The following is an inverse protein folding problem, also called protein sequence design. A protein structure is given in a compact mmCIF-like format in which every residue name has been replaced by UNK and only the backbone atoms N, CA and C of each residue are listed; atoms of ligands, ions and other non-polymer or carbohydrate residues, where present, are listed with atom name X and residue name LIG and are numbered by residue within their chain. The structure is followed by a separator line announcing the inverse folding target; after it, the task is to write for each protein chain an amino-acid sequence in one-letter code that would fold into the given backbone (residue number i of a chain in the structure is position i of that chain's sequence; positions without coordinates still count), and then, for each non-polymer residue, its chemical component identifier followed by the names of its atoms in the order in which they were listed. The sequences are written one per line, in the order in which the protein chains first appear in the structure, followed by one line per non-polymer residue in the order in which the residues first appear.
data_IF_101073951902
#
_entry.id   IF_101073951902
#
_cell.length_a   1.000
_cell.length_b   1.000
_cell.length_c   1.000
_cell.angle_alpha   90.00
_cell.angle_beta   90.00
_cell.angle_gamma   90.00
#
_symmetry.space_group_name_H-M   'P 1'
#
loop_
_entity.id
_entity.type
_entity.pdbx_description
1 polymer ?
#
# COMPACT_ATOMS: atom_id res chain seq x y z
N UNK A 1 12.07 -14.45 12.05
CA UNK A 1 13.59 -15.72 11.69
C UNK A 1 15.02 -14.80 12.29
N UNK A 2 15.46 -15.42 13.25
CA UNK A 2 16.48 -14.76 13.22
C UNK A 2 16.30 -13.62 14.30
N UNK A 3 15.36 -13.27 15.08
CA UNK A 3 14.35 -12.49 15.76
C UNK A 3 14.20 -11.02 14.83
N UNK A 4 14.33 -10.98 13.36
CA UNK A 4 13.75 -9.81 12.78
C UNK A 4 12.33 -10.16 12.46
N UNK A 5 11.62 -9.56 12.31
CA UNK A 5 10.28 -9.26 12.20
C UNK A 5 10.05 -9.51 10.42
N UNK A 6 8.99 -9.89 9.53
CA UNK A 6 8.49 -9.59 8.23
C UNK A 6 6.88 -9.69 8.58
N UNK A 7 6.40 -8.57 7.73
CA UNK A 7 5.60 -8.32 7.70
C UNK A 7 4.40 -8.13 6.50
N UNK A 8 3.28 -8.65 6.19
CA UNK A 8 2.52 -9.21 5.25
C UNK A 8 1.55 -8.82 5.04
N UNK A 9 0.91 -8.20 4.42
CA UNK A 9 -0.49 -8.57 4.26
C UNK A 9 -1.64 -9.01 3.23
N UNK A 10 -2.20 -9.67 2.97
CA UNK A 10 -2.94 -10.30 1.45
C UNK A 10 -4.19 -10.32 1.37
N UNK A 11 -4.84 -9.80 0.81
CA UNK A 11 -6.28 -10.36 0.68
C UNK A 11 -6.95 -10.64 -0.41
N UNK A 12 -7.52 -11.91 -0.28
CA UNK A 12 -7.98 -13.03 -1.14
C UNK A 12 -9.42 -13.14 -1.45
N UNK A 13 -9.82 -13.90 -2.51
CA UNK A 13 -11.45 -14.13 -1.97
C UNK A 13 -11.34 -15.99 -1.55
N UNK A 14 -12.41 -15.69 -0.30
CA UNK A 14 -12.28 -17.29 0.11
C UNK A 14 -12.84 -18.61 -0.90
N UNK A 15 -13.66 -18.29 -1.80
CA UNK A 15 -14.61 -19.14 -2.57
C UNK A 15 -12.89 -19.25 -4.04
N UNK A 16 -11.98 -18.40 -3.88
CA UNK A 16 -11.13 -18.84 -4.93
C UNK A 16 -11.25 -17.46 -6.21
N UNK A 17 -12.63 -16.71 -6.53
CA UNK A 17 -12.61 -15.91 -7.22
C UNK A 17 -13.30 -14.34 -7.18
N UNK A 18 -12.81 -13.85 -7.25
CA UNK A 18 -13.00 -12.25 -6.72
C UNK A 18 -14.52 -11.76 -7.85
N UNK A 19 -15.16 -11.55 -7.15
CA UNK A 19 -16.49 -10.43 -7.72
C UNK A 19 -15.85 -9.29 -8.92
N UNK A 20 -15.96 -9.11 -9.67
CA UNK A 20 -15.80 -7.92 -10.36
C UNK A 20 -15.70 -6.89 -9.73
N UNK A 21 -16.41 -6.56 -9.12
CA UNK A 21 -16.35 -5.07 -7.53
C UNK A 21 -14.93 -4.96 -6.65
N UNK A 22 -14.65 -6.53 -6.25
CA UNK A 22 -13.81 -6.65 -5.45
C UNK A 22 -12.40 -7.04 -6.07
N UNK A 23 -12.22 -7.80 -7.37
CA UNK A 23 -11.28 -6.92 -8.78
C UNK A 23 -10.69 -5.82 -8.76
N UNK A 24 -11.96 -5.19 -8.93
CA UNK A 24 -11.66 -3.65 -9.55
C UNK A 24 -10.93 -3.21 -8.32
N UNK A 25 -11.27 -2.69 -7.15
CA UNK A 25 -10.92 -2.33 -5.46
C UNK A 25 -9.63 -3.08 -5.61
N UNK A 26 -9.40 -4.34 -5.76
CA UNK A 26 -7.86 -5.42 -5.56
C UNK A 26 -7.20 -4.18 -6.44
N UNK A 27 -7.17 -4.21 -7.66
CA UNK A 27 -6.35 -3.54 -8.68
C UNK A 27 -5.94 -2.02 -8.30
N UNK A 28 -6.84 -1.46 -8.07
CA UNK A 28 -6.41 -0.28 -7.42
C UNK A 28 -5.21 -0.15 -6.57
N UNK A 29 -5.67 -0.73 -5.26
CA UNK A 29 -4.44 -1.29 -4.23
C UNK A 29 -3.33 -1.57 -5.05
N UNK A 30 -3.63 -2.45 -5.76
CA UNK A 30 -1.84 -2.89 -6.10
C UNK A 30 -1.47 -1.76 -6.86
N UNK A 31 -2.41 -0.91 -7.79
CA UNK A 31 -1.40 0.21 -8.77
C UNK A 31 -1.26 0.94 -7.44
N UNK A 32 -1.12 1.44 -6.40
CA UNK A 32 -1.25 2.38 -5.51
C UNK A 32 -0.21 1.41 -4.93
N UNK A 33 0.27 0.60 -4.59
CA UNK A 33 1.16 -0.44 -4.17
C UNK A 33 2.86 -0.23 -5.02
N UNK A 34 2.59 -0.31 -6.41
CA UNK A 34 3.08 -0.67 -7.43
C UNK A 34 4.10 0.81 -7.42
N UNK A 35 2.94 1.93 -7.36
CA UNK A 35 3.92 3.37 -7.28
C UNK A 35 4.34 3.59 -6.27
N UNK A 36 4.00 3.49 -4.93
CA UNK A 36 4.44 3.56 -3.73
C UNK A 36 5.69 2.78 -3.83
N UNK A 37 5.69 1.74 -3.89
CA UNK A 37 7.01 1.02 -3.98
C UNK A 37 8.54 1.56 -4.63
N UNK A 38 7.78 2.49 -5.78
CA UNK A 38 8.83 3.45 -6.32
C UNK A 38 8.94 4.40 -5.98
N UNK A 39 8.78 4.65 -4.91
CA UNK A 39 9.41 5.87 -3.95
C UNK A 39 9.64 6.08 -2.99
N UNK A 40 9.74 4.67 -2.48
CA UNK A 40 10.86 4.04 -1.46
C UNK A 40 12.47 4.16 -1.44
N UNK A 41 13.20 5.47 -1.61
CA UNK A 41 14.44 5.92 -2.12
C UNK A 41 15.17 6.30 -1.48
N UNK A 42 16.49 6.84 -1.70
CA UNK A 42 17.53 7.60 -0.72
C UNK A 42 16.79 8.84 -1.14
N UNK A 43 16.82 9.65 0.15
CA UNK A 43 16.25 11.14 -0.06
C UNK A 43 14.76 11.35 -0.06
N UNK A 44 14.08 10.24 0.42
CA UNK A 44 12.80 10.95 0.62
C UNK A 44 12.56 10.81 1.76
N UNK A 45 11.54 11.88 2.73
CA UNK A 45 11.19 11.54 3.88
C UNK A 45 10.15 10.90 4.03
N UNK A 46 9.73 10.41 5.43
CA UNK A 46 7.97 9.80 4.85
C UNK A 46 7.07 10.55 5.24
N UNK A 47 6.91 11.48 5.62
CA UNK A 47 5.92 12.15 5.36
C UNK A 47 5.38 12.37 4.33
N UNK A 48 6.69 12.85 3.26
CA UNK A 48 6.42 13.30 1.87
C UNK A 48 6.14 12.11 1.06
N UNK A 49 6.54 11.18 1.58
CA UNK A 49 5.89 9.33 1.05
C UNK A 49 4.69 9.53 1.28
N UNK A 50 4.25 9.23 2.44
CA UNK A 50 3.26 9.38 2.77
C UNK A 50 1.85 10.26 1.91
N UNK A 51 2.54 11.58 1.68
CA UNK A 51 1.30 12.46 0.80
C UNK A 51 1.16 11.69 -0.34
N UNK A 52 2.25 11.74 -1.22
CA UNK A 52 2.65 11.30 -2.48
C UNK A 52 1.98 10.00 -2.28
N UNK A 53 2.05 9.34 -1.31
CA UNK A 53 0.94 7.62 -1.41
C UNK A 53 -0.73 8.33 -1.73
N UNK A 54 -0.88 9.35 -0.62
CA UNK A 54 -2.33 9.82 -0.45
C UNK A 54 -3.12 10.18 -1.98
N UNK A 55 -1.84 11.06 -2.38
CA UNK A 55 -2.59 11.08 -3.96
C UNK A 55 -2.54 10.18 -5.01
N UNK A 56 -1.72 9.68 -5.24
CA UNK A 56 -2.12 8.11 -5.43
C UNK A 56 -3.01 7.19 -5.40
N UNK A 57 -3.49 7.30 -4.41
CA UNK A 57 -4.92 6.78 -3.51
C UNK A 57 -5.86 7.69 -4.37
N UNK A 58 -6.14 9.11 -3.63
CA UNK A 58 -7.23 9.82 -4.29
C UNK A 58 -7.52 9.71 -5.94
N UNK A 59 -6.56 9.30 -6.82
CA UNK A 59 -6.66 9.47 -8.19
C UNK A 59 -7.37 7.54 -8.38
N UNK A 60 -7.15 6.79 -7.23
CA UNK A 60 -7.92 5.34 -7.80
C UNK A 60 -9.39 5.63 -7.21
N UNK A 61 -9.44 6.35 -6.03
CA UNK A 61 -11.15 6.45 -5.14
C UNK A 61 -11.63 6.84 -6.39
N UNK A 62 -11.04 8.39 -6.85
CA UNK A 62 -11.74 9.00 -7.79
C UNK A 62 -12.36 7.91 -9.58
N UNK A 63 -11.27 7.17 -9.65
CA UNK A 63 -11.47 5.80 -10.41
C UNK A 63 -13.07 5.33 -10.79
N UNK A 64 -12.23 4.72 -9.01
CA UNK A 64 -13.20 3.34 -8.20
C UNK A 64 -14.98 4.60 -8.18
N UNK A 65 -15.54 5.45 -8.72
CA UNK A 65 -16.36 6.11 -7.64
C UNK A 65 -16.63 6.45 -6.45
N UNK A 66 -15.80 6.33 -5.81
CA UNK A 66 -15.88 6.25 -4.23
C UNK A 66 -15.43 7.91 -3.82
N UNK A 67 -14.84 8.78 -4.68
CA UNK A 67 -14.63 10.10 -4.51
C UNK A 67 -15.39 10.85 -5.75
N UNK A 68 -15.56 12.16 -5.68
CA UNK A 68 -16.30 12.96 -6.28
C UNK A 68 -15.02 13.77 -6.82
N UNK A 69 -14.26 13.80 -8.37
CA UNK A 69 -13.39 14.28 -8.87
C UNK A 69 -13.04 16.10 -8.15
N UNK A 70 -14.31 16.87 -8.30
CA UNK A 70 -14.47 18.58 -8.33
C UNK A 70 -14.28 18.23 -6.39
N UNK A 71 -14.99 17.82 -5.83
CA UNK A 71 -14.44 17.40 -4.16
C UNK A 71 -13.38 17.31 -3.84
N UNK A 72 -12.29 16.46 -4.47
CA UNK A 72 -10.80 16.42 -4.41
C UNK A 72 -10.04 17.53 -4.75
N UNK A 73 -10.17 18.26 -6.17
CA UNK A 73 -9.62 19.59 -5.72
C UNK A 73 -10.01 20.30 -5.20
N UNK A 74 -11.20 20.75 -4.51
CA UNK A 74 -11.39 21.51 -3.68
C UNK A 74 -11.35 21.06 -2.06
N UNK A 75 -10.55 20.45 -1.70
CA UNK A 75 -10.28 19.69 -0.27
C UNK A 75 -9.43 20.66 0.56
N UNK A 76 -9.58 20.40 1.79
CA UNK A 76 -8.79 20.71 2.59
C UNK A 76 -7.35 20.20 2.67
N UNK A 77 -6.38 20.51 2.25
CA UNK A 77 -5.06 19.41 2.34
C UNK A 77 -4.93 18.50 3.52
N UNK A 78 -4.83 19.83 4.74
CA UNK A 78 -4.97 18.94 6.29
C UNK A 78 -5.96 18.36 6.55
N UNK A 79 -6.81 17.74 5.56
CA UNK A 79 -8.55 16.58 5.92
C UNK A 79 -8.43 16.13 4.53
N UNK A 80 -7.50 15.21 3.73
CA UNK A 80 -6.98 15.08 2.68
C UNK A 80 -8.82 13.44 2.96
N UNK A 81 -9.75 13.78 1.75
CA UNK A 81 -10.55 12.62 1.65
C UNK A 81 -11.01 11.42 1.56
N UNK A 82 -9.51 10.96 0.99
CA UNK A 82 -8.97 9.80 0.72
C UNK A 82 -9.09 8.89 2.35
N UNK A 83 -8.63 10.01 3.08
CA UNK A 83 -8.33 9.09 4.48
C UNK A 83 -10.01 8.64 4.93
N UNK A 84 -11.09 9.23 4.55
CA UNK A 84 -12.67 7.97 4.58
C UNK A 84 -12.26 6.44 4.66
N UNK A 85 -11.40 6.53 3.59
CA UNK A 85 -11.23 4.85 2.77
C UNK A 85 -9.87 4.59 3.29
N UNK A 86 -8.95 5.16 3.31
CA UNK A 86 -7.25 4.94 3.68
C UNK A 86 -6.85 5.69 4.76
N UNK A 87 -6.92 5.17 6.06
CA UNK A 87 -6.71 6.10 7.21
C UNK A 87 -5.58 6.18 7.60
N UNK A 88 -4.93 4.90 7.44
CA UNK A 88 -3.48 4.66 8.21
C UNK A 88 -2.65 5.48 7.40
N UNK A 89 -1.05 5.19 8.06
CA UNK A 89 0.01 5.67 6.82
C UNK A 89 0.36 3.64 5.74
N UNK A 90 1.42 4.89 5.20
CA UNK A 90 1.73 3.43 3.92
C UNK A 90 2.61 2.99 4.12
N UNK A 91 3.98 2.99 5.39
CA UNK A 91 5.05 2.83 5.65
C UNK A 91 4.90 2.70 7.00
N UNK A 92 5.81 2.20 6.94
CA UNK A 92 6.69 1.74 8.50
C UNK A 92 8.24 1.23 8.49
N UNK A 93 8.91 2.11 9.45
CA UNK A 93 10.08 1.24 9.51
C UNK A 93 9.89 -0.80 10.02
N UNK A 94 10.71 -1.57 9.41
CA UNK A 94 10.73 -2.76 9.96
C UNK A 94 12.11 -3.57 10.41
N UNK A 95 12.49 -4.42 11.31
CA UNK A 95 13.30 -4.93 11.83
C UNK A 95 13.20 -5.69 12.76
N UNK A 96 14.24 -5.46 13.84
CA UNK A 96 13.62 -6.53 15.10
C UNK A 96 11.94 -6.13 16.14
N UNK A 97 11.84 -5.19 15.20
CA UNK A 97 10.04 -5.50 15.77
C UNK A 97 9.63 -5.09 14.57
N UNK A 98 8.17 -5.22 14.66
CA UNK A 98 7.45 -4.80 13.62
C UNK A 98 7.53 -3.41 13.09
N UNK A 99 7.00 -2.66 13.79
CA UNK A 99 7.08 -1.34 14.01
C UNK A 99 8.33 -1.03 14.90
N UNK A 100 9.09 -1.18 14.14
CA UNK A 100 10.69 -0.72 14.48
C UNK A 100 11.37 0.62 13.95
N UNK A 101 12.27 1.20 15.15
CA UNK A 101 12.84 2.42 15.48
C UNK A 101 13.20 3.05 14.45
N UNK A 102 12.61 4.41 13.88
CA UNK A 102 12.86 5.30 13.44
C UNK A 102 12.72 6.57 13.36
N UNK A 103 13.84 7.36 12.85
CA UNK A 103 13.47 8.87 12.97
C UNK A 103 13.15 9.63 11.96
N UNK A 104 11.37 9.79 11.82
CA UNK A 104 10.52 10.36 10.92
C UNK A 104 11.24 11.32 10.13
N UNK A 105 12.19 11.98 10.69
CA UNK A 105 12.70 13.09 10.32
C UNK A 105 13.72 12.80 9.26
N UNK A 106 14.48 11.84 9.49
CA UNK A 106 15.76 11.77 8.61
C UNK A 106 15.12 11.13 7.52
N UNK A 107 15.56 11.66 6.35
CA UNK A 107 15.56 10.75 4.87
C UNK A 107 15.88 9.54 4.55
N UNK A 108 15.49 8.62 3.94
CA UNK A 108 15.38 7.76 3.77
C UNK A 108 17.12 7.47 2.90
N UNK A 109 17.80 6.03 3.27
CA UNK A 109 19.27 5.61 3.06
C UNK A 109 18.91 4.46 2.68
N UNK A 110 19.86 3.89 2.14
CA UNK A 110 19.93 2.60 1.23
C UNK A 110 20.31 1.45 2.61
N UNK A 111 19.82 0.49 2.51
CA UNK A 111 19.64 -0.46 3.69
C UNK A 111 18.67 -0.20 4.83
N UNK A 112 17.76 0.49 4.63
CA UNK A 112 16.72 0.72 5.85
C UNK A 112 15.86 -0.03 5.05
N UNK A 113 15.01 -0.85 5.93
CA UNK A 113 13.93 -1.98 5.13
C UNK A 113 12.64 -1.03 6.02
N UNK A 114 11.39 -0.81 4.71
CA UNK A 114 10.12 -0.59 5.53
C UNK A 114 9.13 -1.25 4.69
N UNK A 115 8.00 -1.43 4.90
CA UNK A 115 6.79 -2.01 4.57
C UNK A 115 5.85 -1.16 3.76
N UNK A 116 5.38 -1.66 2.90
CA UNK A 116 4.52 -0.90 1.71
C UNK A 116 3.07 -1.22 1.94
N UNK A 117 2.25 -0.58 2.47
CA UNK A 117 0.99 -1.26 2.77
C UNK A 117 -0.51 -0.21 2.76
N UNK A 118 -0.17 -0.15 1.23
CA UNK A 118 -1.73 0.73 0.98
C UNK A 118 -2.75 0.19 1.00
N UNK A 119 -3.96 0.44 1.39
CA UNK A 119 -5.12 0.05 1.56
C UNK A 119 -6.81 0.52 1.34
N UNK A 120 -7.93 -0.22 0.79
CA UNK A 120 -9.21 0.51 0.34
C UNK A 120 -9.97 -0.14 1.46
N UNK A 121 -10.60 0.71 2.80
CA UNK A 121 -11.95 0.20 3.10
C UNK A 121 -13.24 0.89 3.44
N UNK A 122 -14.40 -0.22 2.43
CA UNK A 122 -15.07 0.81 1.94
C UNK A 122 -16.72 -0.74 2.76
N UNK A 123 -16.19 0.44 4.07
CA UNK A 123 -17.67 -0.14 4.90
C UNK A 123 -19.08 -0.62 4.61
N UNK A 124 -19.22 0.77 3.42
CA UNK A 124 -20.89 0.42 2.84
C UNK A 124 -20.81 -0.71 2.18
N UNK A 125 -19.80 -1.23 1.19
CA UNK A 125 -19.64 -2.45 0.28
C UNK A 125 -19.69 -3.83 1.26
N UNK A 126 -18.91 -3.48 2.73
CA UNK A 126 -19.17 -4.72 3.48
C UNK A 126 -17.38 -5.44 3.18
N UNK A 127 -16.64 -4.56 2.31
CA UNK A 127 -15.03 -5.45 2.53
C UNK A 127 -14.11 -4.28 2.90
N UNK A 128 -12.88 -4.85 2.79
CA UNK A 128 -11.74 -4.10 2.29
C UNK A 128 -10.22 -4.98 2.33
N UNK A 129 -9.74 -4.28 1.29
CA UNK A 129 -8.23 -4.62 0.52
C UNK A 129 -7.04 -4.05 1.12
N UNK A 130 -6.12 -4.55 1.69
CA UNK A 130 -4.93 -4.11 1.82
C UNK A 130 -4.02 -5.46 1.25
N UNK A 131 -2.77 -4.76 0.67
CA UNK A 131 -2.01 -5.40 0.16
C UNK A 131 -0.39 -4.63 0.22
N UNK A 132 0.70 -5.55 1.29
CA UNK A 132 1.45 -5.13 2.05
C UNK A 132 3.06 -6.06 1.98
N UNK A 133 3.88 -5.41 1.14
CA UNK A 133 5.10 -6.06 1.11
C UNK A 133 6.18 -5.38 2.12
N UNK A 134 7.48 -6.03 2.25
CA UNK A 134 8.64 -5.75 2.68
C UNK A 134 9.51 -5.11 1.92
N UNK A 135 9.81 -4.20 1.89
CA UNK A 135 11.00 -3.34 1.01
C UNK A 135 12.39 -2.85 1.86
N UNK A 136 13.24 -3.14 1.00
CA UNK A 136 14.88 -2.72 1.29
C UNK A 136 15.30 -1.78 0.26
N UNK A 137 15.28 -0.34 0.82
CA UNK A 137 15.95 0.92 0.20
C UNK A 137 17.27 0.20 -0.37
N UNK A 138 18.05 0.50 -1.46
CA UNK A 138 18.98 0.44 -2.28
C UNK A 138 19.38 1.49 -3.06
N UNK A 139 20.66 1.53 -2.85
CA UNK A 139 21.08 3.01 -4.29
C UNK A 139 20.53 2.59 -5.26
N UNK A 140 20.22 1.37 -6.26
CA UNK A 140 19.81 0.99 -7.59
C UNK A 140 18.34 1.08 -7.49
N UNK A 141 17.52 0.98 -6.65
CA UNK A 141 16.02 1.22 -6.76
C UNK A 141 15.45 0.39 -5.20
N UNK A 142 14.39 0.35 -4.91
CA UNK A 142 13.58 -0.40 -3.90
C UNK A 142 13.61 -2.25 -4.24
N UNK A 143 14.07 -2.69 -3.07
CA UNK A 143 14.12 -4.53 -3.94
C UNK A 143 13.08 -4.86 -2.72
N UNK A 144 11.76 -5.24 -3.72
CA UNK A 144 10.70 -6.00 -2.63
C UNK A 144 11.30 -7.52 -2.24
N UNK A 145 11.18 -8.12 -0.93
CA UNK A 145 11.14 -8.95 -0.25
C UNK A 145 10.50 -9.86 -0.12
N UNK A 146 9.52 -9.60 -1.20
CA UNK A 146 8.05 -10.42 -0.74
C UNK A 146 7.92 -10.85 -2.04
N UNK A 147 8.74 -10.40 -3.15
CA UNK A 147 8.42 -10.07 -4.73
C UNK A 147 8.10 -11.82 -5.11
N UNK A 148 8.13 -12.79 -4.44
CA UNK A 148 7.51 -13.83 -5.21
C UNK A 148 6.58 -14.55 -4.64
N UNK A 149 5.52 -13.71 -3.76
CA UNK A 149 4.31 -14.06 -2.72
C UNK A 149 3.14 -13.53 -3.77
N UNK A 150 2.49 -14.03 -4.71
CA UNK A 150 1.58 -13.43 -5.60
C UNK A 150 1.14 -12.41 -5.44
N UNK A 151 0.76 -11.59 -5.91
CA UNK A 151 -0.26 -10.40 -5.72
C UNK A 151 -0.83 -9.88 -7.04
N UNK A 152 -0.73 -10.59 -7.94
CA UNK A 152 -1.65 -10.54 -9.16
C UNK A 152 -3.26 -11.34 -9.04
N UNK A 153 -4.52 -10.56 -9.55
CA UNK A 153 -5.56 -11.12 -8.83
C UNK A 153 -5.87 -12.28 -10.15
N UNK A 154 -5.08 -12.67 -11.12
CA UNK A 154 -5.50 -13.39 -12.07
C UNK A 154 -4.35 -14.88 -11.30
N UNK A 155 -3.33 -14.47 -11.36
CA UNK A 155 -2.20 -15.47 -10.39
C UNK A 155 -2.58 -16.09 -8.91
N UNK A 156 -3.28 -15.65 -8.23
CA UNK A 156 -4.24 -15.89 -6.77
C UNK A 156 -5.13 -17.04 -7.13
N UNK A 157 -6.34 -15.95 -8.52
CA UNK A 157 -7.30 -16.97 -8.83
C UNK A 157 -7.15 -18.82 -9.57
N UNK A 158 -5.99 -18.78 -10.23
CA UNK A 158 -5.54 -19.99 -10.95
C UNK A 158 -4.61 -20.71 -10.07
N UNK A 159 -3.63 -20.17 -8.67
CA UNK A 159 -3.36 -21.04 -7.36
C UNK A 159 -4.49 -21.46 -6.26
N UNK A 160 -5.43 -20.95 -6.67
CA UNK A 160 -6.84 -21.11 -5.66
C UNK A 160 -8.14 -21.87 -6.47
N UNK A 161 -7.25 -22.29 -7.68
CA UNK A 161 -8.30 -23.03 -8.53
C UNK A 161 -8.30 -24.42 -8.48
N UNK A 162 -8.86 -25.21 -7.35
CA UNK A 162 -9.13 -26.19 -7.08
C UNK A 162 -9.83 -26.81 -7.78
#
# INVERSE_FOLDING_TARGET
YANYASDLSRTVPVNGRFTPRQKEVYNAVLRVQKAAIQLLRPGTLLDDYNKEVGKLMENELVRLRLLDADAVRKQDEDKPLYKKYFMHGASHHLGLNVHDYGNKYRSFEAGMVFTCEPGIYIKDEGFGIRIENDILITDKGPEDLMKNIPVEAEEIEALMAV
#
